data_IF_565776665582
#
_entry.id   IF_565776665582
#
_cell.length_a   1.000
_cell.length_b   1.000
_cell.length_c   1.000
_cell.angle_alpha   90.00
_cell.angle_beta   90.00
_cell.angle_gamma   90.00
#
_symmetry.space_group_name_H-M   'P 1'
#
loop_
_entity.id
_entity.type
_entity.pdbx_description
1 polymer ?
#
# COMPACT_ATOMS: atom_id res chain seq x y z
N UNK A 1 10.39 -63.29 37.65
CA UNK A 1 9.25 -63.08 36.49
C UNK A 1 8.92 -62.37 35.97
N UNK A 2 9.54 -61.76 34.57
CA UNK A 2 9.44 -60.92 33.77
C UNK A 2 8.07 -60.49 33.09
N UNK A 3 7.39 -59.30 33.61
CA UNK A 3 6.78 -58.42 32.69
C UNK A 3 7.22 -58.09 30.99
N UNK A 4 6.15 -58.40 29.83
CA UNK A 4 6.60 -57.99 28.74
C UNK A 4 5.94 -56.59 29.00
N UNK A 5 6.91 -55.55 28.32
CA UNK A 5 6.78 -54.53 27.61
C UNK A 5 6.16 -54.50 26.77
N UNK A 6 4.82 -53.60 26.80
CA UNK A 6 4.16 -53.11 25.36
C UNK A 6 4.96 -51.93 24.69
N UNK A 7 5.53 -52.19 23.80
CA UNK A 7 5.80 -50.98 22.79
C UNK A 7 4.55 -50.28 21.68
N UNK A 8 3.73 -49.32 22.20
CA UNK A 8 2.71 -48.65 21.47
C UNK A 8 3.52 -47.83 20.40
N UNK A 9 3.50 -48.69 19.23
CA UNK A 9 3.51 -47.62 17.86
C UNK A 9 2.82 -46.68 17.43
N UNK A 10 3.06 -45.18 18.33
CA UNK A 10 1.96 -44.39 17.40
C UNK A 10 2.48 -43.73 15.89
N UNK A 11 1.51 -44.53 15.13
CA UNK A 11 1.68 -44.03 13.83
C UNK A 11 1.54 -42.49 13.70
N UNK A 12 2.19 -42.11 13.14
CA UNK A 12 2.66 -40.97 13.09
C UNK A 12 1.37 -40.23 11.52
N UNK A 13 0.45 -39.71 11.25
CA UNK A 13 -0.45 -39.44 10.33
C UNK A 13 0.61 -37.94 10.04
N UNK A 14 1.37 -38.00 9.25
CA UNK A 14 1.87 -36.97 7.78
C UNK A 14 0.62 -36.42 7.04
N UNK A 15 0.01 -35.56 7.93
CA UNK A 15 -1.39 -34.26 7.70
C UNK A 15 -0.29 -34.01 5.95
N UNK A 16 -0.10 -34.56 4.92
CA UNK A 16 0.53 -33.64 3.92
C UNK A 16 -0.67 -32.15 3.79
N UNK A 17 -0.03 -30.92 4.09
CA UNK A 17 -1.34 -29.70 3.78
C UNK A 17 -0.43 -29.82 2.03
N UNK A 18 -1.69 -30.09 1.60
CA UNK A 18 -1.96 -29.48 -0.05
C UNK A 18 -2.09 -28.43 -0.09
N UNK A 19 -0.75 -27.72 -0.66
CA UNK A 19 -0.98 -25.89 -0.96
C UNK A 19 -1.76 -25.58 -1.73
N UNK A 20 -3.18 -25.31 -1.60
CA UNK A 20 -4.37 -25.18 -2.99
C UNK A 20 -3.57 -23.84 -3.36
N UNK A 21 -3.06 -24.15 -4.65
CA UNK A 21 -3.01 -23.05 -5.40
C UNK A 21 -4.55 -22.51 -6.07
N UNK A 22 -4.51 -21.57 -5.24
CA UNK A 22 -6.29 -20.89 -5.85
C UNK A 22 -6.37 -20.55 -6.93
N UNK A 23 -6.82 -20.36 -7.99
CA UNK A 23 -7.02 -20.24 -9.22
C UNK A 23 -6.65 -18.74 -9.41
N UNK A 24 -5.59 -18.34 -10.14
CA UNK A 24 -6.01 -16.81 -10.60
C UNK A 24 -7.05 -16.52 -10.97
N UNK A 25 -7.60 -15.56 -10.45
CA UNK A 25 -9.28 -14.95 -10.72
C UNK A 25 -8.64 -14.22 -11.93
N UNK A 26 -8.55 -14.26 -13.73
CA UNK A 26 -8.07 -13.63 -14.57
C UNK A 26 -8.81 -12.06 -14.46
N UNK A 27 -8.95 -10.97 -13.97
CA UNK A 27 -9.71 -9.69 -13.43
C UNK A 27 -9.32 -8.87 -14.93
N UNK A 28 -10.46 -8.15 -15.31
CA UNK A 28 -10.80 -7.78 -16.22
C UNK A 28 -9.86 -6.26 -16.10
N UNK A 29 -9.11 -6.27 -17.19
CA UNK A 29 -8.20 -4.78 -16.35
C UNK A 29 -8.72 -3.13 -16.32
N UNK A 30 -9.26 -2.05 -15.42
CA UNK A 30 -10.30 -1.23 -15.36
C UNK A 30 -9.23 -0.02 -15.59
N UNK A 31 -7.68 0.19 -15.54
CA UNK A 31 -7.01 0.73 -15.38
C UNK A 31 -5.23 0.84 -14.70
N UNK A 32 -4.60 1.02 -15.43
CA UNK A 32 -3.02 1.01 -15.39
C UNK A 32 -2.32 2.09 -15.66
N UNK A 33 -1.15 2.35 -14.47
CA UNK A 33 0.02 3.47 -15.26
C UNK A 33 1.37 2.85 -14.41
N UNK A 34 1.82 3.59 -15.44
CA UNK A 34 3.25 2.91 -14.84
C UNK A 34 4.30 4.49 -14.62
N UNK A 35 4.75 4.17 -13.47
CA UNK A 35 6.06 5.40 -13.22
C UNK A 35 6.73 4.98 -12.54
N UNK A 36 8.19 5.93 -12.79
CA UNK A 36 9.64 5.98 -12.56
C UNK A 36 9.80 6.43 -11.34
N UNK A 37 10.31 5.75 -10.29
CA UNK A 37 10.92 6.58 -9.15
C UNK A 37 11.77 7.20 -8.44
N UNK A 38 12.70 7.47 -10.18
CA UNK A 38 13.72 8.09 -10.31
C UNK A 38 14.14 9.60 -11.08
N UNK A 39 13.03 10.10 -11.33
CA UNK A 39 12.62 11.15 -12.29
C UNK A 39 11.96 12.48 -11.31
N UNK A 40 12.06 12.19 -10.38
CA UNK A 40 11.34 13.58 -9.72
C UNK A 40 12.21 14.62 -9.90
N UNK A 41 13.60 14.38 -8.91
CA UNK A 41 14.69 15.38 -8.82
C UNK A 41 15.69 15.10 -9.69
N UNK A 42 16.98 16.33 -10.12
CA UNK A 42 17.61 15.85 -11.15
C UNK A 42 18.44 15.02 -10.29
N UNK A 43 19.03 15.28 -8.87
CA UNK A 43 19.78 14.68 -7.83
C UNK A 43 18.92 13.16 -7.82
N UNK A 44 19.95 12.04 -7.75
CA UNK A 44 19.83 11.09 -7.70
C UNK A 44 19.54 10.69 -6.15
N UNK A 45 20.39 11.25 -5.33
CA UNK A 45 19.87 11.02 -3.72
C UNK A 45 18.74 11.06 -3.31
N UNK A 46 18.30 11.96 -3.68
CA UNK A 46 16.63 12.63 -3.08
C UNK A 46 15.69 11.70 -3.68
N UNK A 47 15.95 11.78 -5.04
CA UNK A 47 15.10 10.64 -6.08
C UNK A 47 15.09 8.82 -4.87
N UNK A 48 16.43 8.82 -4.58
CA UNK A 48 16.64 7.42 -3.59
C UNK A 48 15.50 7.30 -2.72
N UNK A 49 15.58 8.55 -1.69
CA UNK A 49 14.85 8.99 -0.43
C UNK A 49 13.04 8.81 -0.70
N UNK A 50 12.85 9.48 -1.63
CA UNK A 50 11.49 9.47 -2.48
C UNK A 50 11.18 7.71 -2.53
N UNK A 51 12.05 7.25 -3.53
CA UNK A 51 11.81 5.69 -3.51
C UNK A 51 11.89 4.85 -2.53
N UNK A 52 12.79 5.08 -1.56
CA UNK A 52 12.73 4.10 -0.44
C UNK A 52 11.18 4.61 0.25
N UNK A 53 10.95 5.43 0.63
CA UNK A 53 10.17 5.88 1.23
C UNK A 53 8.31 5.32 0.73
N UNK A 54 8.09 5.57 -0.71
CA UNK A 54 6.75 4.97 -1.30
C UNK A 54 7.34 3.40 -1.06
N UNK A 55 8.14 2.51 -0.75
CA UNK A 55 8.47 1.29 -1.18
C UNK A 55 8.67 0.87 0.54
N UNK A 56 8.48 1.38 1.37
CA UNK A 56 8.18 1.61 2.55
C UNK A 56 6.99 1.50 2.96
N UNK A 57 6.34 2.06 2.72
CA UNK A 57 4.65 2.50 2.45
C UNK A 57 3.94 1.29 1.81
N UNK A 58 4.62 0.52 0.79
CA UNK A 58 4.47 -0.94 0.37
C UNK A 58 4.39 -1.73 1.20
N UNK A 59 5.85 -1.98 1.85
CA UNK A 59 6.21 -2.90 2.82
C UNK A 59 5.09 -2.72 4.22
N UNK A 60 4.71 -1.68 4.43
CA UNK A 60 3.58 -1.71 5.53
C UNK A 60 2.47 -2.40 5.09
N UNK A 61 2.26 -1.82 4.05
CA UNK A 61 0.63 -2.56 3.73
C UNK A 61 0.66 -3.70 3.00
N UNK A 62 2.09 -3.92 2.78
CA UNK A 62 2.14 -5.78 2.87
C UNK A 62 2.37 -6.49 4.09
N UNK A 63 2.88 -6.08 4.91
CA UNK A 63 3.29 -6.34 6.59
C UNK A 63 4.46 -7.21 6.24
N UNK A 64 5.16 -6.98 5.73
CA UNK A 64 6.51 -7.51 5.32
C UNK A 64 7.46 -6.40 6.58
N UNK A 65 7.20 -5.15 6.65
CA UNK A 65 7.73 -4.51 7.80
C UNK A 65 6.25 -4.29 8.86
N UNK A 66 7.08 -4.07 10.10
CA UNK A 66 6.25 -4.47 11.24
C UNK A 66 6.10 -3.00 11.95
N UNK A 67 5.31 -2.32 12.27
CA UNK A 67 5.85 -1.03 13.43
C UNK A 67 6.55 -1.48 14.90
N UNK A 68 7.76 -0.84 14.94
CA UNK A 68 8.07 -1.22 16.38
C UNK A 68 9.69 -1.93 15.94
N UNK A 69 9.68 -2.61 14.54
CA UNK A 69 10.56 -3.59 14.21
C UNK A 69 12.30 -2.70 13.66
N UNK A 70 13.33 -2.63 13.27
CA UNK A 70 13.97 -2.61 12.68
C UNK A 70 13.64 -2.57 11.29
N UNK A 71 13.87 -1.86 10.07
CA UNK A 71 13.49 -1.44 8.90
C UNK A 71 15.00 -2.51 8.45
N UNK A 72 14.35 -3.54 7.43
CA UNK A 72 15.78 -4.26 6.81
C UNK A 72 15.43 -3.09 5.44
N UNK A 73 16.37 -2.24 4.83
CA UNK A 73 16.26 -2.15 3.55
C UNK A 73 16.27 -2.83 2.31
N UNK A 74 16.97 -3.72 2.49
CA UNK A 74 17.36 -5.01 2.00
C UNK A 74 16.11 -5.57 1.36
N UNK A 75 15.12 -5.95 2.39
CA UNK A 75 13.94 -6.29 1.92
C UNK A 75 12.50 -5.52 1.63
N UNK A 76 13.24 -4.26 2.00
CA UNK A 76 11.91 -3.01 1.52
C UNK A 76 12.15 -2.68 -0.56
N UNK A 77 13.30 -2.87 -0.62
CA UNK A 77 14.02 -2.71 -1.79
C UNK A 77 13.95 -4.07 -2.99
N UNK A 78 13.26 -5.14 -1.97
CA UNK A 78 13.06 -6.27 -3.12
C UNK A 78 12.41 -6.08 -3.99
N UNK A 79 12.35 -6.42 -5.23
CA UNK A 79 11.44 -6.26 -6.58
C UNK A 79 10.17 -7.47 -6.19
N UNK A 80 8.84 -7.16 -6.74
CA UNK A 80 7.99 -7.77 -6.12
C UNK A 80 6.36 -7.53 -6.46
N UNK A 81 5.24 -7.66 -5.81
CA UNK A 81 3.72 -7.99 -5.70
C UNK A 81 3.45 -7.66 -4.76
N UNK A 82 2.58 -6.49 -4.87
CA UNK A 82 1.57 -6.42 -3.45
C UNK A 82 0.28 -6.13 -3.99
N UNK A 83 -0.80 -6.57 -3.47
CA UNK A 83 -2.14 -6.63 -3.64
C UNK A 83 -2.99 -6.38 -2.42
N UNK A 84 -3.79 -5.73 -2.52
CA UNK A 84 -5.18 -5.51 -1.44
C UNK A 84 -6.71 -5.61 -2.47
N UNK A 85 -7.91 -5.85 -1.79
CA UNK A 85 -9.03 -5.97 -2.16
C UNK A 85 -10.01 -5.34 -1.87
N UNK A 86 -11.01 -4.57 -2.58
CA UNK A 86 -12.11 -3.78 -2.01
C UNK A 86 -13.33 -4.79 -2.67
N UNK A 87 -14.06 -4.98 -1.86
CA UNK A 87 -15.16 -5.09 -1.84
C UNK A 87 -16.34 -4.51 -2.25
N UNK A 88 -17.28 -4.51 -3.13
CA UNK A 88 -18.65 -3.68 -3.58
C UNK A 88 -18.29 -2.55 -1.91
N UNK A 89 -18.89 -1.42 -1.74
CA UNK A 89 -18.35 -0.52 -0.55
C UNK A 89 -17.57 -0.16 0.55
N UNK A 90 -16.94 -1.38 0.26
CA UNK A 90 -15.40 -0.75 0.97
C UNK A 90 -14.21 0.35 0.54
N UNK A 91 -13.93 0.98 0.81
CA UNK A 91 -13.12 2.25 1.42
C UNK A 91 -11.46 1.47 1.61
N UNK A 92 -10.48 1.79 0.81
CA UNK A 92 -9.13 2.23 1.44
C UNK A 92 -9.12 3.60 1.96
N UNK A 93 -8.63 3.99 2.85
CA UNK A 93 -7.65 5.06 3.26
C UNK A 93 -6.08 5.10 3.21
N UNK A 94 -5.85 6.37 2.92
CA UNK A 94 -4.15 6.29 2.84
C UNK A 94 -3.65 5.69 4.59
N UNK A 95 -4.33 6.56 5.44
CA UNK A 95 -4.02 6.25 6.88
C UNK A 95 -5.29 6.36 7.79
N UNK A 96 -4.96 6.00 8.85
CA UNK A 96 -5.88 5.26 10.12
C UNK A 96 -7.10 6.45 10.63
N UNK A 97 -6.17 7.69 10.61
CA UNK A 97 -7.51 8.90 11.09
C UNK A 97 -8.15 9.12 10.17
N UNK A 98 -8.96 8.70 10.09
CA UNK A 98 -10.43 9.26 9.00
C UNK A 98 -11.36 9.99 9.28
N UNK A 99 -12.03 10.48 7.94
CA UNK A 99 -13.36 11.35 7.83
C UNK A 99 -14.65 10.55 8.38
N UNK A 100 -15.57 11.22 9.11
CA UNK A 100 -16.78 10.65 10.06
C UNK A 100 -17.68 9.54 8.65
N UNK A 101 -17.49 10.00 7.77
CA UNK A 101 -18.46 9.05 6.51
C UNK A 101 -17.75 8.15 6.03
N UNK A 102 -16.56 7.67 6.48
CA UNK A 102 -15.75 6.39 6.32
C UNK A 102 -15.47 5.82 7.28
N UNK A 103 -15.33 6.07 8.91
CA UNK A 103 -15.28 5.38 10.06
C UNK A 103 -15.62 3.71 10.08
N UNK A 104 -16.77 3.44 9.47
CA UNK A 104 -17.38 2.38 9.09
C UNK A 104 -16.87 1.59 7.72
N UNK A 105 -16.23 2.27 6.59
CA UNK A 105 -16.22 1.97 5.08
C UNK A 105 -14.93 1.28 4.95
N UNK A 106 -14.12 1.65 5.99
CA UNK A 106 -12.39 1.64 5.66
C UNK A 106 -12.34 0.51 6.11
N UNK A 107 -11.13 -0.60 4.85
CA UNK A 107 -11.18 -1.82 4.71
C UNK A 107 -9.72 -2.10 5.04
N UNK A 108 -9.22 -1.00 4.52
CA UNK A 108 -7.30 -1.08 4.03
C UNK A 108 -6.94 0.41 4.27
N UNK A 109 -5.92 0.44 4.91
CA UNK A 109 -4.93 1.64 5.31
C UNK A 109 -3.18 1.11 4.72
N UNK A 110 -2.50 2.14 4.83
CA UNK A 110 -1.35 1.77 4.70
C UNK A 110 -0.55 1.58 6.27
N UNK A 111 -1.42 2.13 6.82
CA UNK A 111 -1.05 1.09 8.82
C UNK A 111 0.16 1.50 9.03
N UNK A 112 0.97 2.86 8.13
CA UNK A 112 1.70 4.16 8.82
C UNK A 112 1.60 5.70 9.00
N UNK A 113 2.38 6.10 9.66
CA UNK A 113 1.93 7.75 10.18
C UNK A 113 3.77 8.61 9.66
N UNK A 114 4.44 7.76 8.80
CA UNK A 114 5.36 8.61 7.95
C UNK A 114 6.14 9.45 8.37
N UNK A 115 6.70 8.95 9.42
CA UNK A 115 7.53 9.49 10.88
C UNK A 115 8.64 8.98 11.09
N UNK A 116 9.75 9.73 11.43
CA UNK A 116 10.99 8.69 11.74
C UNK A 116 11.09 7.86 12.28
N UNK A 117 10.18 7.59 13.53
CA UNK A 117 10.43 6.17 14.59
C UNK A 117 9.85 4.98 14.22
N UNK A 118 9.02 5.48 12.48
CA UNK A 118 8.54 4.12 12.03
C UNK A 118 9.50 3.84 10.69
N UNK A 119 10.39 4.50 10.78
CA UNK A 119 12.01 4.34 9.90
C UNK A 119 11.57 5.61 8.44
N UNK A 120 10.79 6.22 8.28
CA UNK A 120 10.69 7.20 6.99
C UNK A 120 11.81 8.00 6.95
N UNK A 121 12.58 8.11 5.99
CA UNK A 121 13.89 8.74 5.56
C UNK A 121 13.20 10.17 5.23
N UNK A 122 14.55 11.08 5.44
CA UNK A 122 14.67 12.49 5.09
C UNK A 122 15.49 13.02 4.05
N UNK A 123 15.10 14.19 3.27
CA UNK A 123 15.83 14.50 2.31
C UNK A 123 16.66 15.57 3.20
N UNK A 124 16.49 16.13 4.23
CA UNK A 124 16.97 17.17 4.93
C UNK A 124 15.90 18.23 5.18
N UNK A 125 14.73 18.10 4.54
CA UNK A 125 13.74 19.06 5.10
C UNK A 125 13.08 18.43 5.76
N UNK A 126 12.09 17.61 5.10
CA UNK A 126 10.84 16.60 5.18
C UNK A 126 11.21 15.02 5.88
N UNK A 127 10.20 14.67 6.83
CA UNK A 127 10.46 13.12 6.88
C UNK A 127 9.33 12.75 5.95
N UNK A 128 9.22 11.24 5.37
CA UNK A 128 8.44 11.25 4.65
C UNK A 128 8.40 11.27 3.21
N UNK A 129 9.17 12.43 2.81
CA UNK A 129 9.23 12.62 1.38
C UNK A 129 8.45 11.24 0.12
N UNK A 130 7.76 11.38 -0.39
CA UNK A 130 7.27 10.53 -1.45
C UNK A 130 5.93 9.53 -1.05
N UNK A 131 5.53 10.03 0.17
CA UNK A 131 4.48 9.54 0.64
C UNK A 131 3.46 10.38 -0.41
N UNK A 132 3.02 11.24 -0.03
CA UNK A 132 2.25 12.02 -1.09
C UNK A 132 1.93 11.86 -2.75
N UNK A 133 3.72 11.39 -2.74
CA UNK A 133 3.67 11.05 -4.43
C UNK A 133 2.87 9.33 -4.65
N UNK A 134 3.11 8.68 -3.75
CA UNK A 134 2.47 7.44 -3.98
C UNK A 134 1.19 7.89 -4.03
N UNK A 135 0.59 8.59 -2.73
CA UNK A 135 -0.74 8.72 -2.51
C UNK A 135 -1.53 9.27 -4.26
N UNK A 136 -0.84 10.49 -4.78
CA UNK A 136 -1.32 11.09 -5.93
C UNK A 136 -0.71 9.70 -6.96
N UNK A 137 -0.31 9.21 -7.16
CA UNK A 137 0.01 7.53 -8.09
C UNK A 137 -1.51 7.04 -8.30
N UNK A 138 -2.07 6.59 -6.96
CA UNK A 138 -2.73 5.91 -6.67
C UNK A 138 -4.33 6.69 -6.87
N UNK A 139 -4.39 8.39 -6.77
CA UNK A 139 -5.40 8.89 -6.98
C UNK A 139 -5.74 8.74 -8.47
N UNK A 140 -4.45 9.12 -9.42
CA UNK A 140 -4.85 9.03 -10.58
C UNK A 140 -4.86 7.55 -10.82
N UNK A 141 -4.66 6.48 -10.58
CA UNK A 141 -5.01 5.43 -11.12
C UNK A 141 -6.67 4.63 -10.95
N UNK A 142 -6.50 4.81 -9.47
CA UNK A 142 -8.38 4.97 -8.92
C UNK A 142 -9.63 5.54 -9.78
N UNK A 143 -8.99 6.90 -10.36
CA UNK A 143 -9.81 7.78 -11.23
C UNK A 143 -10.05 7.51 -12.74
N UNK A 144 -8.88 7.08 -13.18
CA UNK A 144 -9.19 5.93 -14.36
C UNK A 144 -9.86 4.87 -14.51
N UNK A 145 -9.41 4.20 -13.13
CA UNK A 145 -10.56 3.00 -13.14
C UNK A 145 -11.91 3.34 -12.59
N UNK A 146 -12.35 4.81 -12.81
CA UNK A 146 -14.08 4.62 -12.34
C UNK A 146 -14.18 4.50 -11.07
N UNK A 147 -13.36 4.41 -10.39
CA UNK A 147 -13.72 4.73 -8.87
C UNK A 147 -14.30 5.94 -8.10
N UNK A 148 -14.54 5.73 -6.97
CA UNK A 148 -15.12 7.51 -6.08
C UNK A 148 -13.83 7.44 -5.43
N UNK A 149 -13.35 8.36 -5.09
CA UNK A 149 -11.96 9.21 -5.17
C UNK A 149 -12.26 10.40 -4.31
N UNK A 150 -12.19 10.79 -3.00
CA UNK A 150 -11.99 11.69 -2.35
C UNK A 150 -10.73 11.93 -1.73
N UNK A 151 -9.73 13.53 -1.84
CA UNK A 151 -8.70 13.87 -1.34
C UNK A 151 -9.28 15.44 -1.02
N UNK A 152 -9.25 15.40 -0.09
CA UNK A 152 -9.55 17.07 0.67
C UNK A 152 -8.88 18.03 0.32
N UNK A 153 -7.67 17.69 0.62
CA UNK A 153 -6.41 18.74 0.74
C UNK A 153 -5.62 18.72 -1.21
N UNK A 154 -5.51 19.13 -1.89
CA UNK A 154 -4.29 19.09 -2.63
C UNK A 154 -3.01 18.94 -2.65
N UNK A 155 -2.07 18.43 -3.48
CA UNK A 155 -0.43 19.04 -3.07
C UNK A 155 -0.38 19.14 -4.93
N UNK A 156 -1.05 20.56 -4.80
CA UNK A 156 -0.38 21.67 -6.14
C UNK A 156 0.49 22.20 -6.07
N UNK A 157 1.55 22.17 -5.29
CA UNK A 157 2.37 23.57 -4.26
C UNK A 157 4.20 23.05 -5.18
N UNK A 158 4.08 21.62 -5.69
CA UNK A 158 5.15 20.86 -6.14
C UNK A 158 4.46 19.71 -6.90
N UNK A 159 5.36 19.74 -8.45
CA UNK A 159 5.26 18.94 -9.51
C UNK A 159 5.30 16.78 -9.07
N UNK A 160 4.82 16.62 -9.70
CA UNK A 160 4.46 15.19 -9.25
C UNK A 160 4.84 14.45 -10.60
N UNK A 161 6.03 14.00 -10.98
CA UNK A 161 5.96 13.48 -12.53
C UNK A 161 5.20 12.51 -12.90
N UNK A 162 4.38 13.06 -14.33
CA UNK A 162 3.69 11.60 -14.89
C UNK A 162 2.37 12.09 -13.99
N UNK A 163 1.60 12.80 -13.06
CA UNK A 163 0.80 13.15 -12.47
C UNK A 163 0.31 14.10 -12.81
N UNK A 164 -0.69 14.43 -13.52
CA UNK A 164 -1.28 16.12 -14.00
C UNK A 164 -2.12 16.40 -12.45
N UNK A 165 -1.18 17.55 -12.35
CA UNK A 165 -1.51 18.58 -10.93
C UNK A 165 -2.58 18.64 -10.39
N UNK A 166 -3.65 18.43 -10.57
CA UNK A 166 -5.41 18.74 -10.29
C UNK A 166 -5.16 17.36 -9.48
N UNK A 167 -4.76 16.17 -9.86
CA UNK A 167 -4.30 14.95 -8.94
C UNK A 167 -3.34 14.81 -7.90
N UNK A 168 -2.46 16.18 -8.18
CA UNK A 168 -1.92 15.73 -6.74
C UNK A 168 -2.57 15.38 -5.24
N UNK A 169 -2.43 14.55 -4.44
CA UNK A 169 -2.93 14.57 -3.36
C UNK A 169 -2.02 14.81 -2.25
N UNK A 170 -2.29 15.69 -0.98
CA UNK A 170 -1.41 15.95 0.24
C UNK A 170 -1.78 14.91 1.36
N UNK A 171 -0.77 14.05 1.84
CA UNK A 171 -0.90 13.18 3.16
C UNK A 171 -0.47 14.10 4.28
N UNK A 172 -0.85 13.90 5.25
CA UNK A 172 -0.37 14.03 6.61
C UNK A 172 -1.19 12.97 7.83
N UNK A 173 -0.36 12.59 8.64
CA UNK A 173 -0.72 11.78 9.77
C UNK A 173 -0.34 11.92 11.03
N UNK A 174 -0.78 13.15 11.92
CA UNK A 174 -0.44 12.49 13.53
C UNK A 174 -1.27 12.61 14.50
N UNK A 175 -1.46 11.19 15.13
CA UNK A 175 -2.29 11.25 15.93
C UNK A 175 -2.99 11.96 17.17
N UNK A 176 -2.41 13.23 16.97
CA UNK A 176 -3.04 14.42 18.17
C UNK A 176 -3.84 15.62 17.66
N UNK A 177 -3.67 14.86 15.84
CA UNK A 177 -4.56 16.29 14.85
C UNK A 177 -5.41 15.43 14.10
N UNK A 178 -6.65 14.87 14.57
CA UNK A 178 -7.45 14.44 13.82
C UNK A 178 -7.87 14.86 12.92
N UNK A 179 -8.40 16.51 12.98
CA UNK A 179 -8.93 16.99 12.05
C UNK A 179 -8.04 17.54 10.67
N UNK A 180 -6.93 17.79 10.93
CA UNK A 180 -5.76 18.03 10.06
C UNK A 180 -5.38 16.61 9.19
N UNK A 181 -5.52 15.75 9.87
CA UNK A 181 -4.85 14.58 9.34
C UNK A 181 -6.13 13.71 8.68
N UNK A 182 -7.11 13.93 9.03
CA UNK A 182 -8.70 13.55 8.34
C UNK A 182 -8.64 14.03 7.07
N UNK A 183 -8.34 15.27 6.62
CA UNK A 183 -8.68 15.98 6.07
C UNK A 183 -7.50 15.84 4.62
N UNK A 184 -6.33 15.48 5.00
CA UNK A 184 -5.14 15.39 4.42
C UNK A 184 -4.48 13.68 4.41
N UNK A 185 -5.79 13.49 3.50
CA UNK A 185 -5.81 11.44 3.19
C UNK A 185 -6.76 11.62 2.05
N UNK A 186 -6.41 9.93 1.51
CA UNK A 186 -6.88 9.22 0.44
C UNK A 186 -7.77 8.43 0.69
N UNK A 187 -8.89 8.83 0.17
CA UNK A 187 -9.66 7.85 0.15
C UNK A 187 -10.13 7.20 -1.26
N UNK A 188 -10.17 6.00 -1.18
CA UNK A 188 -10.57 5.24 -2.54
C UNK A 188 -11.89 4.21 -1.89
N UNK A 189 -13.11 4.23 -2.40
CA UNK A 189 -13.98 3.33 -2.40
C UNK A 189 -14.34 2.56 -3.76
N UNK A 190 -15.11 1.36 -3.73
CA UNK A 190 -15.60 0.41 -4.56
C UNK A 190 -16.83 0.80 -4.54
N UNK A 191 -16.70 1.51 -6.18
CA UNK A 191 -18.76 1.52 -6.19
C UNK A 191 -18.79 0.86 -7.30
N UNK A 192 -18.38 -0.20 -7.18
CA UNK A 192 -18.72 -1.34 -8.03
C UNK A 192 -19.65 -2.47 -7.93
N UNK A 193 -20.22 -3.43 -8.20
CA UNK A 193 -21.12 -4.41 -8.36
C UNK A 193 -20.10 -5.44 -7.47
N UNK A 194 -19.03 -5.14 -8.27
CA UNK A 194 -17.73 -6.59 -8.13
C UNK A 194 -16.45 -6.28 -7.19
N UNK A 195 -15.82 -7.17 -6.72
CA UNK A 195 -14.93 -6.73 -6.05
C UNK A 195 -13.50 -6.27 -6.91
N UNK A 196 -12.71 -5.02 -6.30
CA UNK A 196 -11.41 -4.89 -7.35
C UNK A 196 -10.43 -5.11 -6.47
N UNK A 197 -9.24 -5.20 -7.31
CA UNK A 197 -8.55 -5.51 -6.50
C UNK A 197 -7.02 -4.45 -7.26
N UNK A 198 -5.98 -4.00 -6.55
CA UNK A 198 -5.36 -3.26 -6.37
C UNK A 198 -3.97 -3.80 -6.79
N UNK A 199 -2.77 -3.82 -7.21
CA UNK A 199 -1.84 -4.06 -7.85
C UNK A 199 -0.89 -3.42 -7.79
N UNK A 200 0.17 -3.75 -7.01
CA UNK A 200 1.63 -2.96 -7.12
C UNK A 200 3.28 -3.81 -7.67
N UNK A 201 3.44 -3.91 -8.58
CA UNK A 201 4.13 -4.34 -9.19
C UNK A 201 5.30 -3.34 -9.60
N UNK A 202 6.60 -3.43 -7.99
CA UNK A 202 7.71 -2.79 -8.14
C UNK A 202 8.65 -3.72 -8.78
N UNK A 203 9.70 -3.16 -9.74
CA UNK A 203 10.85 -3.22 -10.78
C UNK A 203 11.66 -2.43 -10.52
N UNK A 204 12.88 -2.73 -9.94
CA UNK A 204 14.00 -1.55 -10.11
C UNK A 204 13.79 0.04 -9.76
N UNK A 205 13.82 0.34 -10.52
CA UNK A 205 13.17 1.98 -10.01
C UNK A 205 11.98 2.41 -10.78
N UNK A 206 11.09 1.12 -10.93
CA UNK A 206 9.63 1.24 -11.66
C UNK A 206 8.74 0.57 -10.84
N UNK A 207 7.75 1.32 -10.68
CA UNK A 207 5.70 1.06 -10.07
C UNK A 207 5.04 1.05 -11.46
N UNK A 208 4.52 -0.01 -11.15
CA UNK A 208 3.25 -0.39 -12.34
C UNK A 208 1.90 -0.58 -11.41
N UNK A 209 1.38 0.36 -11.42
CA UNK A 209 -0.01 0.02 -10.58
C UNK A 209 -1.20 -0.49 -11.49
N UNK A 210 -1.75 -1.35 -10.83
CA UNK A 210 -2.60 -1.85 -11.91
C UNK A 210 -4.50 -2.08 -10.69
N UNK A 211 -5.59 -1.39 -11.54
CA UNK A 211 -6.70 -1.97 -10.66
C UNK A 211 -7.44 -3.09 -11.85
N UNK A 212 -7.92 -4.06 -11.46
CA UNK A 212 -9.05 -5.20 -11.51
C UNK A 212 -9.90 -4.90 -11.32
N UNK A 213 -11.00 -5.62 -12.09
CA UNK A 213 -12.18 -6.26 -11.11
C UNK A 213 -12.22 -7.64 -11.51
N UNK A 214 -12.59 -8.11 -9.93
CA UNK A 214 -12.25 -9.37 -10.22
C UNK A 214 -14.07 -10.57 -10.77
N UNK A 215 -13.90 -11.50 -11.48
CA UNK A 215 -14.73 -12.00 -12.47
C UNK A 215 -15.92 -12.61 -11.35
#
# INVERSE_FOLDING_TARGET
MAQPILIALTAGILFSATMVTQPSTIGMVLAHKNYSLSNRYSVKSVNDIFSDNILLTLAYMSKTVKKGNAISWETVRTEGEYRFILRPGQSFAFHDTVLKEYENKVAFTTNAHFNASEGFKSDGWLVGDGVCHLASFMNAVARDAGLLVKAPVDHSFADIPDVPQQLGVSIYSLPNDTTTSSLQNLYITNNRNKSIVFIFDHKKNSLHIRVEELT
#
